data_IF_491387235051
#
_entry.id   IF_491387235051
#
_cell.length_a   1.000
_cell.length_b   1.000
_cell.length_c   1.000
_cell.angle_alpha   90.00
_cell.angle_beta   90.00
_cell.angle_gamma   90.00
#
_symmetry.space_group_name_H-M   'P 1'
#
loop_
_entity.id
_entity.type
_entity.pdbx_description
1 polymer ?
#
# COMPACT_ATOMS: atom_id res chain seq x y z
N UNK A 1 91.79 22.02 12.40
CA UNK A 1 90.41 22.00 12.61
C UNK A 1 89.37 22.37 12.14
N UNK A 2 88.72 20.54 11.82
CA UNK A 2 87.86 20.42 11.14
C UNK A 2 86.35 20.09 12.26
N UNK A 3 85.37 21.04 10.98
CA UNK A 3 84.39 20.83 11.73
C UNK A 3 83.23 19.16 11.18
N UNK A 4 82.27 19.12 11.88
CA UNK A 4 81.64 17.69 11.62
C UNK A 4 80.31 18.17 10.80
N UNK A 5 80.26 17.46 9.19
CA UNK A 5 79.09 17.54 8.90
C UNK A 5 77.80 16.45 9.91
N UNK A 6 76.63 17.25 10.23
CA UNK A 6 75.05 16.90 10.41
C UNK A 6 74.62 16.26 9.36
N UNK A 7 74.18 15.22 9.57
CA UNK A 7 73.45 14.13 8.53
C UNK A 7 72.03 14.61 8.11
N UNK A 8 71.66 14.17 7.19
CA UNK A 8 70.30 14.89 6.41
C UNK A 8 69.40 13.34 6.02
N UNK A 9 69.03 13.18 7.43
CA UNK A 9 67.93 12.27 7.45
C UNK A 9 66.28 12.24 8.12
N UNK A 10 66.55 13.58 8.44
CA UNK A 10 65.22 14.01 9.07
C UNK A 10 63.69 14.24 8.04
N UNK A 11 64.64 14.11 6.46
CA UNK A 11 63.32 14.22 6.05
C UNK A 11 62.56 13.31 4.83
N UNK A 12 63.21 11.96 5.22
CA UNK A 12 62.82 10.72 4.68
C UNK A 12 61.63 10.26 5.18
N UNK A 13 61.87 10.51 6.38
CA UNK A 13 60.58 10.09 7.61
C UNK A 13 59.49 10.32 7.50
N UNK A 14 59.41 11.40 7.24
CA UNK A 14 58.06 12.06 7.36
C UNK A 14 57.27 12.07 6.59
N UNK A 15 58.12 11.49 4.82
CA UNK A 15 57.54 11.64 3.67
C UNK A 15 56.59 9.95 3.78
N UNK A 16 57.26 8.91 3.99
CA UNK A 16 56.75 7.62 4.50
C UNK A 16 55.86 8.02 5.68
N UNK A 17 55.44 8.58 6.30
CA UNK A 17 54.15 8.36 7.37
C UNK A 17 53.03 9.58 6.40
N UNK A 18 53.48 10.48 5.64
CA UNK A 18 52.04 10.96 4.94
C UNK A 18 52.15 9.90 4.29
N UNK A 19 52.70 9.25 3.36
CA UNK A 19 51.95 8.21 2.52
C UNK A 19 51.43 7.08 2.70
N UNK A 20 51.36 6.49 4.12
CA UNK A 20 50.60 6.07 5.13
C UNK A 20 49.34 6.01 5.34
N UNK A 21 49.57 7.84 5.53
CA UNK A 21 47.98 8.12 5.71
C UNK A 21 47.19 8.05 4.73
N UNK A 22 47.37 8.69 3.73
CA UNK A 22 46.69 8.36 2.50
C UNK A 22 46.63 7.03 2.13
N UNK A 23 46.88 6.13 2.37
CA UNK A 23 46.46 4.80 2.12
C UNK A 23 45.51 4.76 3.18
N UNK A 24 45.39 4.93 3.82
CA UNK A 24 44.20 4.20 5.42
C UNK A 24 42.83 4.84 4.43
N UNK A 25 43.37 5.96 3.96
CA UNK A 25 41.45 6.28 3.48
C UNK A 25 41.04 5.54 2.55
N UNK A 26 41.83 4.37 1.42
CA UNK A 26 40.94 3.46 0.81
C UNK A 26 40.02 2.69 1.28
N UNK A 27 40.14 1.83 2.46
CA UNK A 27 40.24 1.07 3.49
C UNK A 27 38.93 0.95 3.27
N UNK A 28 37.95 1.94 3.59
CA UNK A 28 36.77 1.96 3.87
C UNK A 28 35.79 1.73 3.05
N UNK A 29 35.73 1.57 1.59
CA UNK A 29 35.10 0.91 0.60
C UNK A 29 35.00 -0.49 0.42
N UNK A 30 35.42 -1.46 1.56
CA UNK A 30 34.98 -2.81 1.92
C UNK A 30 34.65 -3.44 3.18
N UNK A 31 34.70 -2.17 3.91
CA UNK A 31 33.61 -2.51 5.64
C UNK A 31 32.32 -3.00 5.22
N UNK A 32 31.87 -4.01 5.76
CA UNK A 32 30.32 -4.05 5.77
C UNK A 32 29.71 -3.51 6.18
N UNK A 33 28.56 -2.98 5.54
CA UNK A 33 27.35 -2.32 5.90
C UNK A 33 25.72 -2.93 6.20
N UNK A 34 25.60 -2.25 7.30
CA UNK A 34 24.28 -2.90 7.59
C UNK A 34 23.44 -1.73 7.34
N UNK A 35 22.32 -2.12 6.39
CA UNK A 35 21.39 -1.33 5.94
C UNK A 35 20.37 -1.63 6.70
N UNK A 36 19.26 -0.19 7.35
CA UNK A 36 17.93 -0.95 8.20
C UNK A 36 17.31 -0.71 7.61
N UNK A 37 15.89 -1.51 6.90
CA UNK A 37 15.09 -1.21 6.50
C UNK A 37 13.42 -1.37 7.21
N UNK A 38 12.88 -0.93 7.31
CA UNK A 38 11.72 -0.65 8.46
C UNK A 38 10.39 -1.04 7.19
N UNK A 39 9.79 -2.13 7.87
CA UNK A 39 8.59 -2.30 6.72
C UNK A 39 7.32 -2.19 7.59
N UNK A 40 6.27 -1.46 7.28
CA UNK A 40 5.18 -0.95 7.92
C UNK A 40 4.33 -2.15 7.37
N UNK A 41 3.47 -2.86 8.20
CA UNK A 41 2.36 -3.81 8.12
C UNK A 41 1.04 -3.24 7.63
N UNK A 42 0.42 -3.95 6.92
CA UNK A 42 -1.11 -3.49 7.02
C UNK A 42 -1.88 -3.27 7.71
N UNK A 43 -2.53 -2.04 7.61
CA UNK A 43 -3.71 -2.07 8.84
C UNK A 43 -4.38 -2.95 9.01
N UNK A 44 -5.04 -4.03 8.24
CA UNK A 44 -5.63 -5.14 8.38
C UNK A 44 -4.36 -6.34 8.53
N UNK A 45 -3.78 -6.24 8.80
CA UNK A 45 -2.56 -7.00 9.18
C UNK A 45 -2.17 -7.17 10.20
N UNK A 46 -2.52 -7.91 11.37
CA UNK A 46 -1.75 -8.27 12.79
C UNK A 46 -0.40 -8.87 12.64
N UNK A 47 0.51 -8.51 13.35
CA UNK A 47 1.96 -8.51 13.45
C UNK A 47 1.81 -9.94 14.63
N UNK A 48 2.09 -10.61 14.38
CA UNK A 48 1.93 -12.17 14.26
C UNK A 48 3.27 -12.92 13.78
N UNK A 49 3.84 -13.82 14.12
CA UNK A 49 4.91 -14.95 14.22
C UNK A 49 4.70 -15.34 12.44
N UNK A 50 3.32 -15.36 12.18
CA UNK A 50 2.96 -15.92 10.81
C UNK A 50 3.14 -14.56 9.60
N UNK A 51 2.76 -13.47 10.37
CA UNK A 51 3.42 -12.58 9.33
C UNK A 51 4.84 -11.84 9.30
N UNK A 52 5.17 -12.26 10.29
CA UNK A 52 6.82 -12.48 10.33
C UNK A 52 7.45 -13.00 9.55
N UNK A 53 7.36 -14.70 9.22
CA UNK A 53 7.89 -15.85 8.91
C UNK A 53 7.33 -15.40 7.08
N UNK A 54 6.06 -14.73 7.35
CA UNK A 54 5.55 -14.63 6.08
C UNK A 54 6.43 -12.99 4.75
N UNK A 55 6.80 -12.40 5.66
CA UNK A 55 7.46 -11.54 5.10
C UNK A 55 8.71 -11.72 5.10
N UNK A 56 9.71 -12.67 5.86
CA UNK A 56 11.02 -13.44 5.81
C UNK A 56 11.01 -14.29 4.71
N UNK A 57 10.26 -14.86 4.25
CA UNK A 57 9.98 -15.95 3.06
C UNK A 57 10.03 -14.93 2.00
N UNK A 58 9.09 -14.09 1.58
CA UNK A 58 9.33 -13.14 0.87
C UNK A 58 10.07 -12.48 0.21
N UNK A 59 10.97 -11.56 1.25
CA UNK A 59 11.90 -11.05 1.49
C UNK A 59 13.46 -11.69 1.31
N UNK A 60 13.65 -13.04 1.58
CA UNK A 60 14.22 -13.43 1.64
C UNK A 60 15.06 -14.10 0.43
N UNK A 61 14.67 -14.27 -0.81
CA UNK A 61 15.18 -14.56 -2.59
C UNK A 61 15.80 -12.92 -2.82
N UNK A 62 14.65 -11.78 -2.13
CA UNK A 62 15.42 -10.45 -2.84
C UNK A 62 16.64 -9.61 -2.06
N UNK A 63 16.91 -10.41 -0.87
CA UNK A 63 17.66 -10.29 -0.22
C UNK A 63 19.28 -10.39 -0.85
N UNK A 64 19.05 -11.80 -0.74
CA UNK A 64 20.17 -12.86 -1.25
C UNK A 64 20.60 -11.92 -3.05
N UNK A 65 19.57 -11.60 -4.18
CA UNK A 65 19.87 -11.37 -4.88
C UNK A 65 20.44 -10.23 -4.98
N UNK A 66 19.80 -9.54 -3.95
CA UNK A 66 20.71 -7.76 -3.81
C UNK A 66 22.39 -7.89 -3.32
N UNK A 67 22.26 -9.31 -2.50
CA UNK A 67 23.94 -9.55 -1.89
C UNK A 67 24.67 -9.85 -2.73
N UNK A 68 23.84 -10.85 -3.83
CA UNK A 68 24.77 -11.06 -5.32
C UNK A 68 26.12 -9.80 -5.59
N UNK A 69 24.65 -8.53 -5.96
CA UNK A 69 25.28 -7.86 -6.73
C UNK A 69 26.02 -6.51 -5.22
N UNK A 70 25.62 -6.61 -4.25
CA UNK A 70 26.09 -6.06 -2.95
C UNK A 70 26.78 -6.80 -1.85
N UNK A 71 27.78 -7.57 -2.14
CA UNK A 71 28.61 -8.37 -1.08
C UNK A 71 28.41 -8.44 0.14
N UNK A 72 29.26 -7.06 0.47
CA UNK A 72 29.43 -5.88 1.67
C UNK A 72 28.31 -5.19 2.19
N UNK A 73 26.52 -5.44 1.30
CA UNK A 73 25.67 -4.74 2.44
C UNK A 73 24.72 -5.97 3.18
N UNK A 74 24.50 -5.61 4.44
CA UNK A 74 23.81 -6.44 4.89
C UNK A 74 22.39 -5.83 4.97
N UNK A 75 20.89 -6.12 4.67
CA UNK A 75 19.95 -5.77 5.27
C UNK A 75 19.43 -6.26 6.54
N UNK A 76 19.12 -5.23 7.31
CA UNK A 76 18.73 -5.84 8.79
C UNK A 76 16.81 -4.98 8.52
N UNK A 77 16.12 -6.09 8.97
CA UNK A 77 14.76 -5.39 8.24
C UNK A 77 13.89 -5.74 9.87
N UNK A 78 12.86 -4.48 10.08
CA UNK A 78 12.61 -4.89 11.12
C UNK A 78 10.51 -4.11 10.61
N UNK A 79 9.96 -5.09 11.45
CA UNK A 79 8.45 -5.03 10.84
C UNK A 79 7.50 -4.19 11.89
N UNK A 80 6.81 -2.98 11.60
CA UNK A 80 6.00 -1.97 12.42
C UNK A 80 4.46 -2.17 11.92
N UNK A 81 4.00 -1.78 12.42
CA UNK A 81 2.26 -1.42 12.61
C UNK A 81 2.47 0.07 11.49
N UNK A 82 1.52 -0.17 10.72
CA UNK A 82 2.21 1.16 9.51
C UNK A 82 1.39 2.16 10.71
N UNK A 83 0.31 2.56 11.41
CA UNK A 83 0.01 3.66 11.87
C UNK A 83 0.51 3.84 13.07
N UNK A 84 1.81 3.12 13.50
CA UNK A 84 2.62 3.82 14.73
C UNK A 84 3.94 4.46 13.76
N UNK A 85 3.88 3.67 12.41
CA UNK A 85 5.42 4.49 11.47
C UNK A 85 5.72 5.76 12.11
N UNK A 86 5.02 6.77 11.92
CA UNK A 86 5.33 8.50 11.65
C UNK A 86 5.80 8.54 13.02
N UNK A 87 5.25 7.67 14.35
CA UNK A 87 5.78 8.21 15.35
C UNK A 87 7.07 7.55 15.53
N UNK A 88 7.47 6.28 15.73
CA UNK A 88 8.53 5.69 15.41
C UNK A 88 9.64 6.14 14.65
N UNK A 89 9.21 6.64 13.48
CA UNK A 89 10.42 7.28 12.53
C UNK A 89 10.67 9.05 13.57
N UNK A 90 9.88 9.66 13.84
CA UNK A 90 9.91 10.84 15.24
C UNK A 90 10.74 10.73 16.02
N UNK A 91 10.59 9.96 16.36
CA UNK A 91 11.70 8.84 17.83
C UNK A 91 13.07 8.71 17.64
N UNK A 92 12.91 7.87 16.42
CA UNK A 92 13.94 7.87 15.77
C UNK A 92 15.34 8.52 15.04
N UNK A 93 14.39 9.09 14.48
CA UNK A 93 15.38 10.33 13.93
C UNK A 93 16.12 11.17 15.13
N UNK A 94 15.42 11.15 15.92
CA UNK A 94 15.87 12.19 16.83
C UNK A 94 17.31 11.19 17.52
N UNK A 95 17.00 10.02 17.61
CA UNK A 95 18.16 9.10 18.36
C UNK A 95 19.38 8.90 17.28
N UNK A 96 19.25 9.30 16.26
CA UNK A 96 20.05 8.77 15.03
C UNK A 96 19.89 7.62 14.73
N UNK A 97 18.91 6.61 14.81
CA UNK A 97 18.52 5.05 14.81
C UNK A 97 17.36 5.23 13.80
N UNK A 98 17.47 6.22 12.72
CA UNK A 98 16.51 5.50 11.92
C UNK A 98 16.60 5.33 10.72
N UNK A 99 15.97 4.37 10.44
CA UNK A 99 15.63 2.90 9.13
C UNK A 99 16.74 4.15 7.89
N UNK A 100 17.38 3.25 7.08
CA UNK A 100 17.66 3.58 6.11
C UNK A 100 16.86 3.96 4.97
N UNK A 101 15.76 2.63 4.55
CA UNK A 101 14.80 2.65 3.74
C UNK A 101 13.60 2.26 4.70
N UNK A 102 12.54 2.71 3.91
CA UNK A 102 10.92 2.01 4.63
C UNK A 102 10.13 1.69 3.56
N UNK A 103 9.39 0.89 3.59
CA UNK A 103 8.77 0.18 2.70
C UNK A 103 6.89 0.81 3.37
N UNK A 104 6.62 1.62 2.93
CA UNK A 104 5.05 1.99 3.62
C UNK A 104 4.06 1.98 2.37
N UNK A 105 2.80 2.46 2.99
CA UNK A 105 1.94 2.99 1.82
C UNK A 105 1.95 4.37 1.24
N UNK A 106 1.89 4.89 0.24
CA UNK A 106 2.31 6.06 -0.52
C UNK A 106 1.54 6.96 0.44
N UNK A 107 0.21 7.14 0.74
CA UNK A 107 -0.05 8.04 1.68
C UNK A 107 0.54 8.33 2.98
N UNK A 108 1.27 7.21 3.57
CA UNK A 108 2.16 7.34 5.12
C UNK A 108 3.25 8.01 4.84
N UNK A 109 3.63 7.25 3.63
CA UNK A 109 5.17 7.79 3.32
C UNK A 109 4.98 9.42 2.66
N UNK A 110 4.14 9.82 1.93
CA UNK A 110 3.45 11.24 1.49
C UNK A 110 3.49 12.48 2.63
N UNK A 111 2.49 11.54 3.87
CA UNK A 111 2.50 12.80 5.26
C UNK A 111 3.70 12.67 5.66
N UNK A 112 4.73 11.44 5.43
CA UNK A 112 5.93 11.66 6.63
C UNK A 112 7.26 12.59 5.98
N UNK A 113 7.12 12.37 4.62
CA UNK A 113 7.71 13.46 3.49
C UNK A 113 7.54 14.89 4.05
N UNK A 114 5.98 14.93 4.18
CA UNK A 114 5.49 16.75 4.39
C UNK A 114 6.11 17.04 5.76
N UNK A 115 5.70 16.36 6.54
CA UNK A 115 6.56 16.39 8.28
C UNK A 115 7.89 16.39 8.18
N UNK A 116 8.52 16.63 7.24
CA UNK A 116 10.49 16.23 7.18
C UNK A 116 11.18 15.15 8.13
N UNK A 117 9.83 13.82 8.35
CA UNK A 117 10.60 12.50 8.95
C UNK A 117 11.18 11.75 8.24
N UNK A 118 11.11 12.08 6.41
CA UNK A 118 11.50 11.86 5.20
C UNK A 118 12.35 12.42 4.68
N UNK A 119 14.00 11.67 4.02
CA UNK A 119 14.32 12.38 2.89
C UNK A 119 13.46 12.47 1.60
N UNK A 120 13.51 13.70 0.47
CA UNK A 120 12.98 13.53 -0.63
C UNK A 120 13.41 12.06 -1.32
N UNK A 121 12.87 11.41 -2.22
CA UNK A 121 13.18 10.45 -2.98
C UNK A 121 13.69 10.85 -4.69
N UNK A 122 15.18 10.93 -4.61
CA UNK A 122 15.69 11.42 -6.32
C UNK A 122 15.39 10.92 -7.37
N UNK A 123 14.48 11.00 -8.18
CA UNK A 123 13.99 10.22 -9.54
C UNK A 123 14.95 10.84 -10.85
N UNK A 124 15.59 9.97 -11.45
CA UNK A 124 15.85 10.66 -12.32
C UNK A 124 14.62 9.89 -13.68
N UNK A 125 15.12 11.09 -14.89
CA UNK A 125 13.57 11.13 -15.99
C UNK A 125 13.07 10.15 -16.55
N UNK A 126 14.39 8.83 -16.66
CA UNK A 126 14.19 7.07 -16.96
C UNK A 126 13.91 6.66 -15.87
N UNK A 127 14.16 6.68 -14.67
CA UNK A 127 13.46 5.65 -13.65
C UNK A 127 11.71 6.26 -13.54
N UNK A 128 11.82 7.83 -13.40
CA UNK A 128 10.48 8.01 -13.72
C UNK A 128 9.46 7.53 -14.97
N UNK A 129 10.11 7.35 -15.87
CA UNK A 129 9.11 6.68 -17.23
C UNK A 129 8.78 5.20 -16.85
N UNK A 130 9.63 5.04 -16.01
CA UNK A 130 9.40 3.25 -15.26
C UNK A 130 7.45 3.20 -14.85
N UNK A 131 6.89 4.03 -14.30
CA UNK A 131 6.16 4.01 -13.55
C UNK A 131 4.55 4.69 -14.29
N UNK A 132 3.48 4.80 -13.71
CA UNK A 132 2.60 4.93 -14.05
C UNK A 132 2.15 6.61 -13.64
N UNK A 133 2.45 7.45 -14.25
CA UNK A 133 2.42 9.08 -14.11
C UNK A 133 1.48 9.27 -13.28
N UNK A 134 -0.01 9.42 -12.92
CA UNK A 134 -0.71 8.88 -12.18
C UNK A 134 0.31 8.34 -10.30
N UNK A 135 0.64 7.30 -10.43
CA UNK A 135 0.84 6.78 -9.32
C UNK A 135 2.54 7.74 -8.59
N UNK A 136 2.99 8.61 -10.04
CA UNK A 136 3.68 9.31 -9.15
C UNK A 136 3.18 10.62 -8.83
N UNK A 137 2.30 10.97 -9.59
CA UNK A 137 1.49 12.25 -8.83
C UNK A 137 0.98 11.82 -7.15
N UNK A 138 0.61 10.83 -7.11
CA UNK A 138 0.24 10.33 -5.75
C UNK A 138 1.08 10.55 -4.60
N UNK A 139 2.11 10.74 -5.18
CA UNK A 139 3.65 11.03 -4.27
C UNK A 139 4.22 11.58 -4.15
N UNK A 140 3.71 12.98 -4.87
CA UNK A 140 4.99 14.14 -5.05
C UNK A 140 3.79 14.96 -4.16
N UNK A 141 4.88 16.29 -3.28
CA UNK A 141 4.19 17.09 -2.94
C UNK A 141 3.73 18.23 -3.88
N UNK A 142 3.37 19.31 -3.59
CA UNK A 142 3.30 20.47 -4.33
C UNK A 142 4.53 21.34 -5.20
N UNK A 143 5.57 21.38 -4.25
CA UNK A 143 6.91 21.37 -4.79
C UNK A 143 7.63 20.69 -5.45
N UNK A 144 6.96 19.38 -5.95
CA UNK A 144 7.86 18.08 -6.92
C UNK A 144 8.66 17.59 -5.80
N UNK A 145 8.70 17.60 -4.90
CA UNK A 145 9.47 16.33 -4.07
C UNK A 145 8.47 15.02 -3.91
N UNK A 146 9.32 14.12 -4.03
CA UNK A 146 8.65 12.49 -4.07
C UNK A 146 8.88 11.82 -3.12
N UNK A 147 7.97 11.17 -2.37
CA UNK A 147 8.00 10.69 -1.10
C UNK A 147 8.48 9.31 -1.18
N UNK A 148 8.57 8.68 -2.35
CA UNK A 148 9.82 7.23 -2.36
C UNK A 148 9.30 6.62 -4.19
N UNK A 149 9.64 5.50 -4.43
CA UNK A 149 9.65 4.79 -5.39
C UNK A 149 8.27 3.90 -5.39
N UNK A 150 7.06 4.05 -6.38
CA UNK A 150 6.31 2.75 -6.16
C UNK A 150 6.82 1.42 -6.57
N UNK A 151 6.60 0.45 -5.28
CA UNK A 151 6.72 -0.53 -5.14
C UNK A 151 6.51 -1.88 -6.08
N UNK A 152 5.04 -1.91 -5.01
CA UNK A 152 4.21 -2.87 -5.59
C UNK A 152 2.92 -2.09 -5.71
N UNK A 153 1.73 -2.52 -6.30
CA UNK A 153 0.55 -1.96 -6.16
C UNK A 153 -0.63 -3.36 -5.50
N UNK A 154 -1.29 -3.31 -4.74
CA UNK A 154 -2.52 -3.96 -4.05
C UNK A 154 -3.77 -3.47 -4.59
N UNK A 155 -4.72 -4.26 -5.38
CA UNK A 155 -5.92 -4.20 -5.14
C UNK A 155 -6.99 -4.55 -4.37
N UNK A 156 -8.19 -3.90 -4.29
CA UNK A 156 -9.74 -4.76 -4.13
C UNK A 156 -9.86 -5.80 -4.88
N UNK A 157 -10.40 -6.53 -4.31
CA UNK A 157 -11.36 -8.50 -4.81
C UNK A 157 -12.11 -8.53 -4.41
N UNK A 158 -12.97 -9.17 -4.82
CA UNK A 158 -14.09 -9.93 -4.69
C UNK A 158 -13.09 -11.50 -3.88
N UNK A 159 -13.24 -11.59 -2.16
CA UNK A 159 -12.60 -12.67 -1.93
C UNK A 159 -13.99 -13.76 -1.42
N UNK A 160 -13.64 -15.13 -1.69
CA UNK A 160 -15.44 -16.01 -1.44
C UNK A 160 -15.06 -17.47 -0.89
N UNK A 161 -15.82 -17.77 -0.79
CA UNK A 161 -15.69 -19.55 -0.40
C UNK A 161 -16.16 -20.55 -1.11
N UNK A 162 -15.34 -21.16 -2.45
CA UNK A 162 -15.83 -22.35 -3.81
C UNK A 162 -16.59 -23.20 -3.27
N UNK A 163 -16.39 -23.90 -1.66
CA UNK A 163 -17.84 -24.34 -1.81
C UNK A 163 -18.65 -24.30 -0.88
N UNK A 164 -19.11 -22.57 -1.00
CA UNK A 164 -20.43 -22.25 -0.18
C UNK A 164 -20.76 -21.48 -1.39
N UNK A 165 -20.31 -21.18 -2.23
CA UNK A 165 -20.50 -20.33 -3.35
C UNK A 165 -19.85 -20.42 -4.85
N UNK A 166 -20.55 -21.20 -5.90
CA UNK A 166 -19.68 -21.59 -6.74
C UNK A 166 -18.97 -20.59 -7.69
N UNK A 167 -19.83 -19.53 -8.17
CA UNK A 167 -19.38 -18.46 -8.29
C UNK A 167 -19.42 -17.09 -7.90
N UNK A 168 -18.79 -16.39 -7.60
CA UNK A 168 -19.15 -14.56 -7.38
C UNK A 168 -19.99 -13.86 -7.82
N UNK A 169 -20.71 -13.16 -7.56
CA UNK A 169 -21.42 -12.48 -8.04
C UNK A 169 -21.14 -11.31 -8.96
N UNK A 170 -21.48 -11.09 -10.22
CA UNK A 170 -20.95 -10.45 -10.77
C UNK A 170 -21.44 -8.68 -10.29
N UNK A 171 -22.53 -8.33 -10.11
CA UNK A 171 -23.35 -7.47 -10.35
C UNK A 171 -23.49 -6.76 -8.53
N UNK A 172 -23.83 -5.58 -7.93
CA UNK A 172 -24.39 -5.11 -7.00
C UNK A 172 -25.69 -5.79 -6.36
N UNK A 173 -26.73 -6.52 -7.69
CA UNK A 173 -28.02 -6.52 -7.77
C UNK A 173 -28.13 -8.21 -7.67
N UNK A 174 -26.73 -9.28 -7.93
CA UNK A 174 -26.55 -10.09 -7.71
C UNK A 174 -26.11 -10.30 -6.16
N UNK A 175 -25.53 -9.38 -5.83
CA UNK A 175 -24.77 -9.48 -4.47
C UNK A 175 -25.91 -9.65 -3.24
N UNK A 176 -26.97 -8.74 -3.25
CA UNK A 176 -27.97 -8.80 -2.65
C UNK A 176 -28.94 -9.72 -3.26
N UNK A 177 -29.21 -10.52 -4.14
CA UNK A 177 -30.09 -11.50 -4.43
C UNK A 177 -29.40 -12.75 -4.05
N UNK A 178 -27.95 -13.48 -4.19
CA UNK A 178 -27.21 -13.95 -2.96
C UNK A 178 -27.42 -14.06 -1.98
N UNK A 179 -27.41 -12.80 -1.10
CA UNK A 179 -28.01 -13.09 0.25
C UNK A 179 -29.56 -13.40 0.57
N UNK A 180 -30.15 -12.64 -0.30
CA UNK A 180 -32.02 -13.12 -0.12
C UNK A 180 -32.19 -14.26 -0.55
N UNK A 181 -30.62 -14.93 -1.23
CA UNK A 181 -31.42 -16.54 -1.51
C UNK A 181 -30.81 -17.58 -0.09
N UNK A 182 -30.02 -16.74 0.74
CA UNK A 182 -29.65 -17.64 2.08
C UNK A 182 -27.84 -17.19 1.69
N UNK A 183 -26.99 -17.47 1.15
CA UNK A 183 -25.73 -17.33 0.94
C UNK A 183 -25.34 -16.20 2.43
N UNK A 184 -24.36 -16.29 2.86
CA UNK A 184 -23.94 -15.82 4.03
C UNK A 184 -22.91 -14.47 3.24
N UNK A 185 -23.69 -12.85 3.41
CA UNK A 185 -22.71 -12.28 2.77
C UNK A 185 -22.04 -11.36 3.51
N UNK A 186 -20.93 -11.04 3.40
CA UNK A 186 -19.70 -10.04 4.27
C UNK A 186 -19.44 -8.69 3.86
N UNK A 187 -20.19 -7.35 3.98
CA UNK A 187 -19.61 -6.17 3.95
C UNK A 187 -19.00 -5.34 5.31
N UNK A 188 -18.11 -4.64 4.88
CA UNK A 188 -17.30 -3.32 5.68
C UNK A 188 -17.82 -2.20 5.67
N UNK A 189 -18.53 -1.72 7.10
CA UNK A 189 -18.56 -0.43 7.35
C UNK A 189 -17.54 0.59 6.96
N UNK A 190 -16.00 0.52 6.98
CA UNK A 190 -15.23 1.38 6.42
C UNK A 190 -15.29 1.19 5.17
N UNK A 191 -15.51 3.08 5.01
CA UNK A 191 -14.81 3.34 3.71
C UNK A 191 -14.14 2.98 2.77
N UNK A 192 -12.79 2.74 3.23
CA UNK A 192 -11.71 1.99 2.81
C UNK A 192 -11.90 0.59 2.08
N UNK A 193 -13.06 -0.03 2.54
CA UNK A 193 -13.68 -1.00 1.96
C UNK A 193 -14.70 -1.48 1.66
N UNK A 194 -14.95 -0.02 1.24
CA UNK A 194 -16.89 0.31 0.40
C UNK A 194 -16.48 0.78 -0.82
N UNK A 195 -15.56 1.84 -0.88
CA UNK A 195 -15.75 2.58 -1.92
C UNK A 195 -15.80 1.95 -3.18
N UNK A 196 -15.22 1.14 -3.35
CA UNK A 196 -15.66 0.34 -4.43
C UNK A 196 -17.13 0.18 -5.40
N UNK A 197 -17.83 0.22 -4.15
CA UNK A 197 -19.58 0.16 -4.59
C UNK A 197 -20.07 1.48 -4.83
N UNK A 198 -19.16 2.70 -4.28
CA UNK A 198 -19.64 4.08 -4.82
C UNK A 198 -19.46 3.91 -6.33
N UNK A 199 -18.11 3.66 -7.09
CA UNK A 199 -18.15 3.37 -8.53
C UNK A 199 -19.27 2.39 -8.99
N UNK A 200 -19.73 1.16 -8.28
CA UNK A 200 -20.76 0.37 -9.28
C UNK A 200 -21.84 0.88 -8.65
N UNK A 201 -22.57 1.90 -8.31
CA UNK A 201 -23.80 2.38 -7.93
C UNK A 201 -23.75 3.57 -8.81
N UNK A 202 -22.93 4.77 -9.53
CA UNK A 202 -22.69 5.71 -10.11
C UNK A 202 -22.24 7.00 -9.23
N UNK A 203 -21.82 6.72 -7.86
CA UNK A 203 -21.72 7.82 -7.55
C UNK A 203 -20.31 8.55 -7.13
N UNK A 204 -19.33 7.75 -7.72
CA UNK A 204 -18.10 8.04 -7.83
C UNK A 204 -18.08 10.03 -8.40
N UNK A 205 -18.37 10.49 -9.53
CA UNK A 205 -18.72 11.79 -10.09
C UNK A 205 -18.85 12.70 -8.94
N UNK A 206 -19.88 12.23 -7.92
CA UNK A 206 -20.59 13.03 -6.94
C UNK A 206 -19.46 13.58 -5.81
N UNK A 207 -18.77 11.92 -5.32
CA UNK A 207 -18.05 12.17 -4.29
C UNK A 207 -16.92 13.16 -4.67
N UNK A 208 -16.38 13.12 -5.85
CA UNK A 208 -15.30 13.64 -6.32
C UNK A 208 -15.80 15.35 -6.30
N UNK A 209 -16.88 15.90 -7.00
CA UNK A 209 -17.29 17.12 -6.95
C UNK A 209 -17.50 17.66 -5.93
N UNK A 210 -17.99 16.97 -4.69
CA UNK A 210 -18.24 17.22 -3.16
C UNK A 210 -16.68 17.33 -2.58
N UNK A 211 -16.01 16.71 -2.25
CA UNK A 211 -14.10 16.84 -2.27
C UNK A 211 -13.55 17.57 -3.03
N UNK A 212 -13.55 18.08 -4.00
CA UNK A 212 -12.97 19.69 -4.80
C UNK A 212 -13.76 20.81 -4.49
N UNK A 213 -14.84 20.32 -3.95
CA UNK A 213 -15.54 22.08 -3.36
C UNK A 213 -16.21 22.52 -4.70
N UNK A 214 -17.06 21.53 -5.65
CA UNK A 214 -17.80 22.03 -6.37
C UNK A 214 -19.16 21.70 -5.91
N UNK A 215 -20.03 22.38 -6.80
CA UNK A 215 -21.48 22.49 -6.74
C UNK A 215 -22.12 21.39 -7.08
N UNK A 216 -23.18 20.94 -5.70
CA UNK A 216 -23.32 19.67 -5.89
C UNK A 216 -24.99 19.54 -6.78
N UNK A 217 -25.10 19.16 -7.97
CA UNK A 217 -26.84 19.02 -8.64
C UNK A 217 -27.39 18.20 -8.31
N UNK A 218 -28.01 18.41 -8.43
CA UNK A 218 -29.59 16.97 -8.29
C UNK A 218 -29.45 15.66 -9.01
N UNK A 219 -28.63 15.18 -10.04
CA UNK A 219 -27.58 14.16 -10.28
C UNK A 219 -26.69 13.28 -9.10
N UNK A 220 -26.19 14.54 -8.57
CA UNK A 220 -25.19 13.80 -7.54
C UNK A 220 -25.80 13.71 -6.26
N UNK A 221 -26.98 14.34 -5.92
CA UNK A 221 -27.52 14.07 -4.92
C UNK A 221 -28.17 12.40 -5.09
N UNK A 222 -28.95 12.30 -6.17
CA UNK A 222 -29.87 11.61 -6.75
C UNK A 222 -28.78 10.09 -6.85
N UNK A 223 -27.40 10.29 -7.28
CA UNK A 223 -26.33 8.90 -6.75
C UNK A 223 -26.05 8.69 -5.64
N UNK A 224 -25.83 9.49 -4.97
CA UNK A 224 -25.62 9.62 -3.22
C UNK A 224 -26.69 8.62 -2.86
N UNK A 225 -27.97 9.02 -2.85
CA UNK A 225 -28.96 8.43 -2.55
C UNK A 225 -29.31 7.15 -2.87
N UNK A 226 -28.82 7.16 -4.20
CA UNK A 226 -28.79 5.25 -5.08
C UNK A 226 -27.60 4.10 -4.05
N UNK A 227 -26.56 4.74 -3.87
CA UNK A 227 -25.82 3.94 -3.12
C UNK A 227 -25.86 3.78 -1.45
N UNK A 228 -26.29 5.28 -1.14
CA UNK A 228 -27.18 4.81 0.40
C UNK A 228 -28.17 3.90 1.02
N UNK A 229 -29.01 3.84 -0.34
CA UNK A 229 -30.31 3.05 -0.86
C UNK A 229 -30.23 1.84 -0.73
N UNK A 230 -28.54 1.26 -1.12
CA UNK A 230 -28.38 0.45 -1.74
C UNK A 230 -27.83 -0.23 -0.20
N UNK A 231 -27.30 0.52 0.48
CA UNK A 231 -26.80 0.36 1.96
C UNK A 231 -27.30 -0.01 2.42
N UNK A 232 -28.70 0.70 2.73
CA UNK A 232 -29.75 0.55 3.61
C UNK A 232 -30.09 -0.82 3.73
N UNK A 233 -30.55 -1.23 2.22
CA UNK A 233 -30.98 -2.61 1.88
C UNK A 233 -30.32 -3.88 1.98
N UNK A 234 -29.02 -3.69 1.59
CA UNK A 234 -27.94 -4.49 2.17
C UNK A 234 -28.48 -4.80 3.50
N UNK A 235 -28.02 -3.86 4.91
CA UNK A 235 -28.48 -4.27 6.03
C UNK A 235 -29.74 -4.86 6.46
N UNK A 236 -30.73 -4.94 6.02
CA UNK A 236 -32.04 -5.73 5.91
C UNK A 236 -32.15 -6.78 5.77
N UNK A 237 -31.36 -7.37 5.25
CA UNK A 237 -31.18 -8.57 4.60
C UNK A 237 -30.41 -9.83 5.68
N UNK A 238 -30.87 -10.77 6.12
CA UNK A 238 -30.75 -11.38 7.17
C UNK A 238 -29.42 -12.31 7.23
N UNK A 239 -28.81 -12.61 5.81
CA UNK A 239 -27.80 -13.42 5.12
C UNK A 239 -26.81 -12.16 5.24
N UNK A 240 -26.56 -10.58 5.39
CA UNK A 240 -25.84 -9.65 5.34
C UNK A 240 -25.32 -9.96 6.59
N UNK A 241 -24.17 -9.58 6.56
CA UNK A 241 -23.19 -9.05 7.93
C UNK A 241 -22.58 -8.05 7.76
N UNK A 242 -22.79 -6.79 8.28
CA UNK A 242 -21.71 -5.52 8.00
C UNK A 242 -20.85 -5.62 9.06
N UNK A 243 -19.50 -5.85 8.77
CA UNK A 243 -18.58 -5.90 9.71
C UNK A 243 -17.69 -4.36 10.18
N UNK A 244 -17.12 -3.61 11.59
CA UNK A 244 -16.84 -2.71 11.79
C UNK A 244 -15.54 -2.86 11.18
N UNK A 245 -14.72 -3.90 11.29
CA UNK A 245 -13.25 -4.15 10.76
C UNK A 245 -12.83 -5.28 9.48
N UNK A 246 -11.98 -4.74 8.97
CA UNK A 246 -11.50 -5.88 7.63
C UNK A 246 -11.12 -7.13 8.66
N UNK A 247 -10.67 -7.39 9.74
CA UNK A 247 -10.01 -8.42 10.27
C UNK A 247 -11.04 -9.57 10.94
N UNK A 248 -12.33 -9.09 11.15
CA UNK A 248 -13.16 -9.74 11.44
C UNK A 248 -13.74 -10.83 10.25
N UNK A 249 -14.34 -9.50 9.23
CA UNK A 249 -14.42 -10.40 8.28
C UNK A 249 -13.67 -11.29 7.43
N UNK A 250 -12.62 -11.18 7.70
CA UNK A 250 -11.41 -12.24 6.92
C UNK A 250 -11.50 -13.24 8.05
N UNK A 251 -11.50 -13.31 8.97
CA UNK A 251 -11.66 -14.51 10.17
C UNK A 251 -13.33 -15.26 9.97
N UNK A 252 -14.08 -14.45 9.60
CA UNK A 252 -15.51 -14.93 9.60
C UNK A 252 -15.48 -15.72 8.19
N UNK A 253 -15.15 -15.16 6.67
CA UNK A 253 -14.73 -15.63 5.37
C UNK A 253 -13.78 -17.21 5.50
N UNK A 254 -12.51 -17.39 6.15
CA UNK A 254 -11.58 -18.01 6.47
C UNK A 254 -12.47 -19.52 7.53
N UNK A 255 -13.45 -18.99 8.55
CA UNK A 255 -14.07 -20.23 9.58
C UNK A 255 -15.38 -20.65 8.73
N UNK A 256 -15.61 -20.35 7.22
CA UNK A 256 -16.70 -20.16 6.64
C UNK A 256 -18.22 -20.18 7.07
N UNK A 257 -18.09 -18.83 8.09
CA UNK A 257 -19.45 -17.92 8.28
C UNK A 257 -19.91 -17.07 7.46
N UNK A 258 -19.25 -17.00 6.64
CA UNK A 258 -19.49 -15.92 5.65
C UNK A 258 -19.08 -16.22 4.37
N UNK A 259 -19.98 -16.51 3.17
CA UNK A 259 -19.64 -17.16 1.72
C UNK A 259 -18.95 -16.14 0.84
N UNK A 260 -18.68 -14.63 0.83
CA UNK A 260 -18.07 -13.82 0.42
C UNK A 260 -18.28 -12.39 1.07
N UNK A 261 -16.79 -11.79 0.71
CA UNK A 261 -16.33 -10.42 1.50
C UNK A 261 -16.25 -9.63 0.11
N UNK A 262 -15.49 -7.92 -0.08
CA UNK A 262 -14.48 -7.46 -0.18
C UNK A 262 -13.07 -7.79 0.58
N UNK A 263 -12.19 -7.98 -0.13
CA UNK A 263 -11.15 -8.19 0.23
C UNK A 263 -9.80 -7.23 -0.60
N UNK A 264 -8.58 -7.54 0.12
CA UNK A 264 -7.30 -6.68 -0.39
C UNK A 264 -6.29 -8.20 -1.01
N UNK A 265 -5.84 -7.87 -2.08
CA UNK A 265 -4.60 -8.50 -2.59
C UNK A 265 -3.72 -8.95 -1.23
N UNK A 266 -3.21 -7.92 -0.57
CA UNK A 266 -2.66 -8.20 0.67
C UNK A 266 -3.21 -9.21 1.78
N UNK A 267 -4.13 -9.79 2.08
CA UNK A 267 -5.03 -10.29 2.55
C UNK A 267 -4.98 -12.03 2.26
N UNK A 268 -4.59 -12.49 0.65
CA UNK A 268 -4.78 -13.50 -0.24
C UNK A 268 -3.33 -14.34 0.29
N UNK A 269 -2.39 -14.12 0.92
CA UNK A 269 -1.46 -14.85 1.83
C UNK A 269 -1.77 -15.83 2.59
N UNK A 270 -2.54 -15.04 3.59
CA UNK A 270 -3.25 -15.41 5.11
C UNK A 270 -4.35 -16.04 4.84
N UNK A 271 -5.25 -15.83 3.87
CA UNK A 271 -6.64 -16.53 3.59
C UNK A 271 -6.41 -17.88 2.91
N UNK A 272 -5.20 -17.57 2.15
CA UNK A 272 -5.16 -18.96 1.04
C UNK A 272 -4.15 -20.24 1.98
N UNK A 273 -3.30 -19.43 3.29
CA UNK A 273 -3.12 -20.55 4.22
C UNK A 273 -4.25 -21.59 4.93
N UNK A 274 -5.41 -20.76 5.31
CA UNK A 274 -6.25 -20.72 6.24
C UNK A 274 -7.12 -21.57 5.23
N UNK A 275 -7.67 -21.31 4.49
CA UNK A 275 -8.75 -21.43 3.20
C UNK A 275 -8.28 -23.02 2.35
N UNK A 276 -6.92 -22.87 1.66
CA UNK A 276 -6.54 -23.57 0.97
C UNK A 276 -7.19 -23.69 -0.33
N UNK A 277 -7.52 -24.82 -0.92
CA UNK A 277 -7.94 -24.23 -2.53
C UNK A 277 -9.37 -23.76 -2.70
N UNK A 278 -10.21 -23.61 -0.91
CA UNK A 278 -11.84 -23.30 -1.27
C UNK A 278 -11.79 -21.45 -1.44
N UNK A 279 -10.27 -20.97 -1.12
CA UNK A 279 -10.14 -19.79 -1.32
C UNK A 279 -10.24 -19.64 -2.72
N UNK A 280 -11.39 -18.36 -3.40
CA UNK A 280 -11.27 -18.24 -5.04
C UNK A 280 -11.15 -16.31 -4.93
N UNK A 281 -11.37 -16.00 -5.81
CA UNK A 281 -11.43 -14.34 -6.04
C UNK A 281 -11.93 -13.88 -7.17
N UNK A 282 -12.72 -13.51 -7.28
CA UNK A 282 -12.70 -12.24 -8.54
C UNK A 282 -13.15 -11.01 -8.21
N UNK A 283 -13.29 -10.01 -9.65
CA UNK A 283 -13.39 -8.79 -9.68
C UNK A 283 -14.53 -8.21 -8.73
N UNK A 284 -14.40 -7.00 -8.21
CA UNK A 284 -15.68 -6.82 -7.33
C UNK A 284 -16.75 -6.53 -8.47
N UNK A 285 -18.10 -7.05 -7.20
CA UNK A 285 -19.17 -6.86 -8.39
C UNK A 285 -19.50 -5.28 -8.96
N UNK A 286 -20.34 -4.97 -10.15
CA UNK A 286 -20.05 -3.80 -11.02
C UNK A 286 -21.50 -3.67 -10.47
N UNK A 287 -22.20 -2.72 -11.16
CA UNK A 287 -23.45 -2.04 -11.16
C UNK A 287 -24.17 -2.03 -12.38
N UNK A 288 -25.81 -1.23 -12.33
CA UNK A 288 -25.98 -1.08 -14.00
C UNK A 288 -25.16 -0.38 -14.77
N UNK A 289 -24.77 -0.49 -15.35
CA UNK A 289 -23.94 0.62 -16.56
C UNK A 289 -22.66 1.70 -15.93
N UNK A 290 -22.58 1.16 -14.83
CA UNK A 290 -21.16 1.15 -13.43
C UNK A 290 -20.28 0.70 -13.21
N UNK A 291 -19.24 0.30 -12.99
CA UNK A 291 -18.11 0.27 -13.13
C UNK A 291 -17.73 0.03 -11.67
N UNK A 292 -16.94 -1.32 -10.95
CA UNK A 292 -16.78 -0.84 -9.49
C UNK A 292 -15.56 -0.21 -9.42
N UNK A 293 -15.13 0.61 -8.50
CA UNK A 293 -14.23 1.63 -8.17
C UNK A 293 -13.00 1.26 -7.06
N UNK A 294 -12.26 -0.28 -7.15
CA UNK A 294 -11.51 -0.66 -6.42
C UNK A 294 -10.61 0.51 -5.67
N UNK A 295 -10.13 -0.02 -4.81
CA UNK A 295 -8.80 0.87 -4.39
C UNK A 295 -7.80 0.02 -4.12
N UNK A 296 -7.06 1.12 -5.71
CA UNK A 296 -5.66 0.38 -5.39
C UNK A 296 -4.80 1.34 -4.32
N UNK A 297 -3.65 0.41 -3.21
CA UNK A 297 -2.42 0.91 -2.65
C UNK A 297 -1.37 0.49 -3.12
N UNK A 298 -0.63 2.06 -2.96
CA UNK A 298 0.64 1.50 -3.46
C UNK A 298 1.09 1.34 -2.43
N UNK A 299 2.53 0.52 -2.06
CA UNK A 299 3.89 0.63 -1.40
C UNK A 299 4.95 0.66 -1.55
N UNK A 300 5.52 1.83 -1.21
CA UNK A 300 6.47 2.39 -1.81
C UNK A 300 8.04 2.20 -1.07
N UNK A 301 8.97 2.42 -1.59
CA UNK A 301 9.86 2.55 -0.95
C UNK A 301 10.35 3.95 -0.34
N UNK A 302 10.87 4.71 0.73
CA UNK A 302 10.70 5.83 0.92
C UNK A 302 12.29 5.83 1.53
N UNK A 303 13.04 7.12 1.85
CA UNK A 303 14.65 6.94 2.19
C UNK A 303 14.48 7.91 3.68
N UNK A 304 15.39 6.98 4.01
CA UNK A 304 15.33 7.49 5.37
C UNK A 304 15.44 9.06 6.16
N UNK A 305 15.91 9.84 6.99
CA UNK A 305 16.67 11.11 6.97
C UNK A 305 17.29 11.24 6.86
N UNK A 306 17.88 10.59 8.01
CA UNK A 306 19.62 10.60 9.16
C UNK A 306 20.33 9.44 8.68
N UNK A 307 19.99 8.64 7.36
CA UNK A 307 21.27 8.24 6.64
C UNK A 307 22.73 8.72 5.89
N UNK A 308 23.68 7.60 6.84
CA UNK A 308 25.05 8.55 6.10
C UNK A 308 25.39 8.15 4.50
N UNK A 309 25.84 9.36 4.06
CA UNK A 309 26.33 9.26 2.40
C UNK A 309 26.46 7.90 1.98
N UNK A 310 26.95 7.06 2.62
CA UNK A 310 27.64 5.77 2.22
C UNK A 310 26.00 4.92 2.37
N UNK A 311 25.42 4.57 3.51
CA UNK A 311 24.43 4.00 3.97
C UNK A 311 22.96 4.45 2.70
N UNK A 312 22.89 5.97 2.76
CA UNK A 312 22.05 7.07 1.32
C UNK A 312 22.15 5.91 0.14
N UNK A 313 23.51 5.61 -0.49
CA UNK A 313 24.13 5.48 -1.79
C UNK A 313 23.47 3.99 -1.64
N UNK A 314 23.85 3.43 -0.90
CA UNK A 314 23.41 1.41 -0.55
C UNK A 314 21.69 1.59 -0.73
N UNK A 315 21.24 2.38 0.23
CA UNK A 315 19.44 2.36 0.16
C UNK A 315 18.98 2.78 -1.46
N UNK A 316 19.62 3.40 -2.44
CA UNK A 316 19.21 4.02 -3.40
C UNK A 316 19.35 2.78 -4.50
N UNK A 317 20.28 2.09 -4.11
CA UNK A 317 21.01 0.88 -5.21
C UNK A 317 19.78 -0.12 -5.14
N UNK A 318 19.62 -0.36 -3.99
CA UNK A 318 18.48 -1.13 -3.01
C UNK A 318 17.16 -1.01 -3.71
N UNK A 319 16.52 0.40 -3.45
CA UNK A 319 15.57 0.22 -3.71
C UNK A 319 15.30 0.69 -5.58
N UNK A 320 16.40 1.09 -6.49
CA UNK A 320 16.24 0.96 -7.88
C UNK A 320 16.45 -0.64 -8.29
N UNK A 321 17.37 -1.55 -7.49
CA UNK A 321 16.80 -3.21 -7.51
C UNK A 321 15.50 -3.49 -7.35
N UNK A 322 15.25 -3.12 -6.24
CA UNK A 322 13.56 -3.45 -6.04
C UNK A 322 12.42 -3.30 -7.07
N UNK A 323 12.66 -1.96 -7.94
CA UNK A 323 12.16 -1.40 -8.69
C UNK A 323 12.48 -1.98 -10.29
N UNK A 324 12.79 -2.58 -10.47
CA UNK A 324 13.91 -3.25 -11.59
C UNK A 324 13.13 -4.18 -12.55
N UNK A 325 12.67 -3.95 -13.66
CA UNK A 325 12.16 -4.94 -14.48
C UNK A 325 12.33 -6.55 -14.11
N UNK A 326 13.57 -6.76 -13.83
CA UNK A 326 13.83 -8.36 -13.54
C UNK A 326 13.02 -8.87 -11.98
N UNK A 327 13.72 -7.61 -11.45
CA UNK A 327 12.76 -8.07 -9.80
C UNK A 327 11.87 -8.50 -9.59
N UNK A 328 10.99 -7.21 -10.38
CA UNK A 328 9.57 -6.84 -10.11
C UNK A 328 8.95 -8.59 -11.40
N UNK A 329 9.97 -9.11 -12.22
CA UNK A 329 8.70 -9.72 -12.81
C UNK A 329 9.11 -11.43 -12.10
N UNK A 330 10.25 -11.39 -11.35
CA UNK A 330 10.76 -12.58 -10.26
C UNK A 330 9.63 -12.45 -9.40
N UNK A 331 9.42 -10.91 -8.60
CA UNK A 331 8.14 -10.83 -7.24
C UNK A 331 7.00 -11.45 -7.74
N UNK A 332 6.24 -10.69 -9.19
CA UNK A 332 5.44 -11.74 -9.54
C UNK A 332 4.85 -13.27 -9.74
N UNK A 333 6.08 -13.30 -10.38
CA UNK A 333 5.86 -14.95 -10.64
C UNK A 333 6.22 -15.72 -9.49
N UNK A 334 6.97 -15.22 -8.47
CA UNK A 334 6.71 -16.02 -6.99
C UNK A 334 5.88 -15.72 -5.80
N UNK A 335 5.12 -14.67 -6.28
CA UNK A 335 4.12 -14.24 -5.24
C UNK A 335 2.81 -13.81 -6.40
N UNK A 336 2.06 -14.46 -6.82
CA UNK A 336 0.88 -13.73 -7.67
C UNK A 336 0.00 -13.31 -7.05
N UNK A 337 0.13 -12.36 -6.28
CA UNK A 337 -0.92 -11.84 -5.26
C UNK A 337 -0.92 -10.16 -4.98
N UNK A 338 0.79 -10.14 -5.68
CA UNK A 338 0.89 -8.31 -5.94
C UNK A 338 1.00 -8.20 -7.21
N UNK A 339 0.72 -6.88 -7.94
CA UNK A 339 0.95 -6.48 -9.16
C UNK A 339 2.50 -5.39 -9.32
N UNK A 340 2.90 -5.56 -10.26
CA UNK A 340 4.52 -5.09 -10.26
C UNK A 340 3.76 -3.24 -10.53
N UNK A 341 4.84 -2.46 -9.85
CA UNK A 341 4.60 -0.76 -9.89
C UNK A 341 5.05 -0.49 -11.24
N UNK A 342 6.23 -1.22 -11.56
CA UNK A 342 6.73 -1.19 -13.04
C UNK A 342 6.15 -1.15 -14.05
N UNK A 343 5.81 -0.25 -14.87
CA UNK A 343 4.58 -0.22 -16.41
C UNK A 343 5.37 -1.12 -17.32
N UNK A 344 6.71 -1.36 -17.15
CA UNK A 344 7.72 -2.39 -18.24
C UNK A 344 7.24 -3.61 -18.07
N UNK A 345 7.25 -4.23 -17.03
CA UNK A 345 6.60 -5.27 -16.21
C UNK A 345 5.48 -6.66 -17.11
N UNK A 346 5.45 -6.95 -17.75
CA UNK A 346 4.06 -7.57 -18.25
C UNK A 346 3.83 -8.92 -17.44
N UNK A 347 2.61 -8.82 -16.94
CA UNK A 347 1.79 -9.40 -15.74
C UNK A 347 1.40 -10.75 -16.66
N UNK A 348 1.56 -12.18 -16.28
CA UNK A 348 1.30 -13.42 -17.30
C UNK A 348 0.10 -13.81 -17.15
N UNK A 349 -0.93 -13.26 -17.49
CA UNK A 349 -2.28 -13.11 -17.11
C UNK A 349 -2.59 -14.67 -17.24
N UNK A 350 -2.05 -14.94 -18.83
CA UNK A 350 -2.78 -16.27 -19.34
C UNK A 350 -2.52 -17.26 -19.22
N UNK A 351 -1.40 -17.52 -17.46
CA UNK A 351 -0.94 -18.97 -17.28
C UNK A 351 -1.52 -18.76 -15.26
N UNK A 352 -2.23 -17.65 -15.27
CA UNK A 352 -3.08 -17.82 -13.59
C UNK A 352 -3.99 -17.14 -13.65
N UNK A 353 -5.06 -17.37 -13.80
CA UNK A 353 -6.83 -16.58 -13.68
C UNK A 353 -6.60 -15.54 -11.91
N UNK A 354 -5.81 -16.04 -11.05
CA UNK A 354 -5.88 -14.95 -10.05
C UNK A 354 -5.13 -13.78 -10.74
N UNK A 355 -4.20 -13.81 -11.44
CA UNK A 355 -2.90 -12.57 -11.92
C UNK A 355 -4.10 -11.52 -12.94
N UNK A 356 -5.25 -12.64 -13.68
CA UNK A 356 -5.92 -11.93 -14.55
C UNK A 356 -6.90 -10.65 -13.89
N UNK A 357 -7.38 -12.19 -12.87
CA UNK A 357 -8.46 -10.92 -12.04
C UNK A 357 -7.92 -9.66 -11.15
N UNK A 358 -6.32 -9.68 -10.80
CA UNK A 358 -5.88 -8.44 -9.72
C UNK A 358 -5.41 -7.87 -10.67
N UNK A 359 -4.93 -8.07 -12.41
CA UNK A 359 -4.74 -6.84 -13.50
C UNK A 359 -6.35 -6.24 -13.99
N UNK A 360 -6.97 -6.85 -14.21
CA UNK A 360 -8.50 -6.44 -14.24
C UNK A 360 -9.24 -5.35 -12.92
N UNK A 361 -9.04 -5.69 -11.78
CA UNK A 361 -9.33 -5.13 -10.97
C UNK A 361 -8.66 -3.88 -10.43
N UNK A 362 -7.10 -3.81 -10.38
CA UNK A 362 -6.21 -2.72 -10.97
C UNK A 362 -6.76 -1.61 -11.67
N UNK A 363 -6.91 -1.95 -13.18
CA UNK A 363 -7.35 -1.49 -13.85
C UNK A 363 -9.05 -0.70 -14.14
N UNK A 364 -9.49 -1.44 -13.40
CA UNK A 364 -10.98 -0.96 -12.49
C UNK A 364 -10.62 0.69 -11.51
N UNK A 365 -9.62 -0.02 -10.74
CA UNK A 365 -9.61 0.53 -9.57
C UNK A 365 -8.56 2.52 -10.29
N UNK A 366 -8.10 2.55 -11.18
CA UNK A 366 -7.28 3.78 -11.45
C UNK A 366 -8.41 4.62 -12.08
N UNK A 367 -9.90 4.75 -12.13
CA UNK A 367 -10.67 5.72 -11.59
C UNK A 367 -10.90 6.33 -10.46
N UNK A 368 -10.93 5.09 -9.79
CA UNK A 368 -10.85 5.85 -7.94
C UNK A 368 -9.66 6.54 -7.48
N UNK A 369 -8.72 6.53 -7.92
CA UNK A 369 -7.41 6.98 -7.46
C UNK A 369 -7.22 8.61 -6.83
N UNK A 370 -7.99 9.16 -8.22
CA UNK A 370 -8.38 10.79 -7.15
C UNK A 370 -8.90 10.70 -5.86
N UNK A 371 -10.27 9.97 -5.76
CA UNK A 371 -10.58 9.87 -4.17
C UNK A 371 -9.68 9.45 -3.38
N UNK A 372 -8.39 8.25 -3.84
CA UNK A 372 -7.97 7.52 -2.98
C UNK A 372 -6.68 8.68 -2.22
N UNK A 373 -6.01 9.31 -3.02
CA UNK A 373 -5.84 10.74 -3.09
C UNK A 373 -5.81 11.66 -1.96
N UNK A 374 -6.66 11.76 -1.60
CA UNK A 374 -8.15 12.88 -0.45
C UNK A 374 -8.53 11.91 0.25
N UNK A 375 -9.37 11.00 0.40
CA UNK A 375 -9.51 9.99 1.92
C UNK A 375 -8.26 9.27 1.79
N UNK A 376 -7.42 9.42 2.65
CA UNK A 376 -6.17 8.79 3.42
C UNK A 376 -6.19 7.89 4.85
N UNK A 377 -5.49 6.99 4.96
CA UNK A 377 -6.03 6.63 6.23
C UNK A 377 -6.48 7.12 7.57
N UNK A 378 -5.67 8.24 7.50
CA UNK A 378 -5.56 8.96 9.19
C UNK A 378 -7.13 10.30 8.66
N UNK A 379 -7.84 9.98 7.67
CA UNK A 379 -8.37 11.31 7.38
C UNK A 379 -9.62 11.19 8.61
N UNK A 380 -9.69 12.25 9.30
CA UNK A 380 -10.27 12.98 9.78
C UNK A 380 -12.19 12.52 9.94
N UNK A 381 -12.44 12.36 8.11
CA UNK A 381 -13.60 11.96 7.57
C UNK A 381 -14.21 10.80 8.14
N UNK A 382 -13.09 9.98 8.17
CA UNK A 382 -13.39 8.53 8.20
C UNK A 382 -14.78 8.04 9.00
N UNK A 383 -13.57 8.46 10.55
CA UNK A 383 -14.93 7.67 11.66
C UNK A 383 -16.29 7.85 11.27
N UNK A 384 -16.02 9.62 11.22
CA UNK A 384 -17.46 10.20 10.89
C UNK A 384 -18.44 9.70 9.95
N UNK A 385 -17.74 9.08 8.31
CA UNK A 385 -18.69 8.17 7.70
C UNK A 385 -18.78 6.79 7.64
N UNK A 386 -18.35 6.22 9.00
CA UNK A 386 -18.19 5.00 9.28
C UNK A 386 -19.21 5.39 10.23
N UNK A 387 -19.48 5.78 11.12
CA UNK A 387 -20.22 6.28 12.10
C UNK A 387 -21.65 6.51 11.18
N UNK A 388 -21.47 7.54 10.06
CA UNK A 388 -23.16 7.66 9.42
C UNK A 388 -23.49 6.29 8.85
N UNK A 389 -22.85 5.72 8.01
CA UNK A 389 -22.63 4.15 7.36
C UNK A 389 -23.51 2.98 8.60
N UNK A 390 -22.60 3.54 10.14
CA UNK A 390 -23.65 2.55 11.15
C UNK A 390 -24.97 2.69 11.56
N UNK A 391 -24.99 4.33 11.09
CA UNK A 391 -26.50 4.13 11.60
C UNK A 391 -27.12 4.50 10.85
N UNK A 392 -27.13 4.41 9.28
CA UNK A 392 -27.38 4.38 8.55
C UNK A 392 -28.24 2.96 7.93
N UNK A 393 -27.38 1.70 8.58
CA UNK A 393 -27.31 0.31 8.26
C UNK A 393 -28.09 0.02 9.42
N UNK A 394 -27.92 0.31 10.77
CA UNK A 394 -28.52 -0.28 11.91
C UNK A 394 -29.29 0.13 12.64
N UNK A 395 -29.37 1.37 12.31
CA UNK A 395 -30.31 2.72 13.11
C UNK A 395 -31.47 3.05 11.97
N UNK A 396 -32.19 3.79 12.45
CA UNK A 396 -33.31 4.59 12.19
C UNK A 396 -33.21 5.87 11.23
N UNK A 397 -31.87 6.31 10.72
CA UNK A 397 -31.26 7.05 9.88
C UNK A 397 -31.83 6.78 8.37
N UNK A 398 -32.53 7.66 7.88
CA UNK A 398 -33.18 7.48 6.54
C UNK A 398 -32.15 8.26 5.57
N UNK A 399 -32.44 7.86 4.35
CA UNK A 399 -31.59 8.16 2.96
C UNK A 399 -31.21 9.31 2.75
N UNK A 400 -32.40 10.76 3.14
CA UNK A 400 -32.61 11.92 2.94
C UNK A 400 -31.56 12.43 3.63
N UNK A 401 -31.60 12.44 4.95
CA UNK A 401 -31.00 12.55 6.19
C UNK A 401 -29.57 12.49 6.03
N UNK A 402 -28.97 10.70 5.57
CA UNK A 402 -27.66 10.36 5.27
C UNK A 402 -26.90 10.96 4.25
N UNK A 403 -27.99 11.54 3.35
CA UNK A 403 -27.26 12.04 1.87
C UNK A 403 -26.97 13.77 2.55
N UNK A 404 -27.62 14.12 3.41
CA UNK A 404 -27.23 15.73 3.60
C UNK A 404 -25.84 15.62 4.38
N UNK A 405 -25.72 14.35 5.78
CA UNK A 405 -24.74 14.56 6.62
C UNK A 405 -23.49 14.01 5.79
N UNK A 406 -23.42 13.22 4.73
CA UNK A 406 -22.80 12.91 4.06
C UNK A 406 -21.68 13.76 3.15
N UNK A 407 -23.11 14.66 2.56
CA UNK A 407 -22.43 15.98 1.37
C UNK A 407 -21.75 16.72 3.04
N UNK A 408 -21.91 16.78 3.62
CA UNK A 408 -21.23 17.48 4.85
C UNK A 408 -20.20 17.67 5.29
N UNK A 409 -19.60 16.11 6.02
CA UNK A 409 -18.79 15.35 6.43
C UNK A 409 -17.64 15.75 5.09
N UNK A 410 -17.95 15.20 3.87
CA UNK A 410 -16.62 14.65 3.06
C UNK A 410 -16.76 16.67 2.57
N UNK A 411 -17.30 17.62 2.65
CA UNK A 411 -16.81 18.85 2.43
C UNK A 411 -15.93 19.35 3.40
N UNK A 412 -15.91 18.74 4.98
CA UNK A 412 -15.35 19.06 5.77
C UNK A 412 -13.59 18.94 4.98
N UNK A 413 -12.88 19.46 5.79
CA UNK A 413 -11.28 19.79 5.50
C UNK A 413 -10.84 18.39 6.65
N UNK A 414 -9.89 17.90 5.97
CA UNK A 414 -9.30 16.15 6.58
C UNK A 414 -8.50 16.37 6.88
#
# INVERSE_FOLDING_TARGET
MRAPRLATHGRSALAVLAAAALAGCSASANLPLELYVAFGSNPDQTINADLHDGIREQFKPLQQGFRRLHPNTFLQVSLYPEEHLPDILRQRNGSGLAPDVLLANGDTALRMLKAGQLSPFPITAELRRSFHPEDLRRLELPDGRLAGLPMVLHTQLSCFNRRQMAVAPTTVQELLAASAAGQPIGLNADMAYLLWSVGSLGALPAFEHIVRGHTIGPSDRQAIRTWLSWLKQAGTLQRMTVYPDQQSAEADLAAGRVAWIPCRSSALPSLGRRMGTSLAVAPLPDGDGHRASPINRLRVLALGRNSSPRARQSALAFANYLVSPLTQRSMTLNSPITLPANRFVSVPVQSSQRLATLVEAADQGRQANPLVAIIHTNDRRLPKLQGLITDLVFGDLNVGTATAQLIEILRAPS
#
